data_IF_671611817233
#
_entry.id   IF_671611817233
#
_cell.length_a   1.000
_cell.length_b   1.000
_cell.length_c   1.000
_cell.angle_alpha   90.00
_cell.angle_beta   90.00
_cell.angle_gamma   90.00
#
_symmetry.space_group_name_H-M   'P 1'
#
loop_
_entity.id
_entity.type
_entity.pdbx_description
1 polymer ?
#
# COMPACT_ATOMS: atom_id res chain seq x y z
N UNK A 1 22.17 12.46 -46.53
CA UNK A 1 22.74 13.83 -45.27
C UNK A 1 21.45 14.10 -44.70
N UNK A 2 20.48 14.17 -45.49
CA UNK A 2 19.15 14.61 -44.95
C UNK A 2 18.16 13.78 -44.22
N UNK A 3 18.44 12.34 -44.75
CA UNK A 3 17.92 11.48 -44.09
C UNK A 3 18.34 10.58 -42.68
N UNK A 4 19.78 10.90 -42.28
CA UNK A 4 20.33 10.61 -41.25
C UNK A 4 19.99 11.56 -40.07
N UNK A 5 19.61 12.75 -40.20
CA UNK A 5 19.17 13.27 -39.58
C UNK A 5 17.47 13.56 -39.19
N UNK A 6 17.03 13.15 -39.82
CA UNK A 6 15.57 13.07 -39.55
C UNK A 6 15.58 11.68 -38.90
N UNK A 7 15.86 10.84 -38.89
CA UNK A 7 16.66 9.50 -38.35
C UNK A 7 16.58 9.62 -36.80
N UNK A 8 17.86 10.21 -36.61
CA UNK A 8 18.40 10.58 -35.92
C UNK A 8 17.06 11.16 -34.52
N UNK A 9 16.41 12.49 -35.13
CA UNK A 9 15.44 12.92 -34.42
C UNK A 9 13.98 12.59 -33.79
N UNK A 10 13.82 11.21 -34.85
CA UNK A 10 12.64 10.09 -34.50
C UNK A 10 13.24 9.17 -33.53
N UNK A 11 14.58 8.57 -33.59
CA UNK A 11 14.99 7.80 -32.78
C UNK A 11 15.25 8.41 -31.20
N UNK A 12 15.35 9.70 -31.09
CA UNK A 12 15.16 10.59 -29.90
C UNK A 12 14.03 10.80 -29.13
N UNK A 13 12.69 11.07 -30.26
CA UNK A 13 11.62 11.72 -29.71
C UNK A 13 10.95 10.10 -29.59
N UNK A 14 10.81 9.13 -30.15
CA UNK A 14 10.52 7.25 -29.44
C UNK A 14 11.52 6.98 -28.20
N UNK A 15 12.33 7.57 -28.05
CA UNK A 15 13.12 7.63 -26.60
C UNK A 15 12.56 7.99 -25.54
N UNK A 16 12.19 9.38 -26.18
CA UNK A 16 11.29 10.29 -25.00
C UNK A 16 10.11 9.41 -24.44
N UNK A 17 9.27 9.48 -25.19
CA UNK A 17 7.74 9.05 -25.57
C UNK A 17 7.82 7.55 -24.80
N UNK A 18 8.83 6.79 -24.96
CA UNK A 18 8.77 5.68 -24.27
C UNK A 18 9.44 5.16 -22.72
N UNK A 19 9.97 6.55 -22.62
CA UNK A 19 10.68 7.03 -21.18
C UNK A 19 9.35 7.56 -20.29
N UNK A 20 8.50 8.63 -21.16
CA UNK A 20 7.43 8.67 -20.58
C UNK A 20 6.40 7.72 -20.17
N UNK A 21 5.87 6.89 -21.18
CA UNK A 21 4.80 5.49 -21.34
C UNK A 21 5.86 4.79 -20.03
N UNK A 22 6.87 4.58 -20.38
CA UNK A 22 7.53 3.67 -18.70
C UNK A 22 7.13 4.36 -17.40
N UNK A 23 7.38 5.76 -17.24
CA UNK A 23 6.97 6.55 -16.14
C UNK A 23 5.88 6.49 -15.92
N UNK A 24 5.15 6.44 -16.60
CA UNK A 24 3.88 6.76 -16.00
C UNK A 24 2.82 5.04 -15.63
N UNK A 25 3.51 3.66 -16.81
CA UNK A 25 3.26 2.67 -16.13
C UNK A 25 3.66 2.63 -14.53
N UNK A 26 5.15 2.58 -14.48
CA UNK A 26 5.81 2.55 -13.21
C UNK A 26 5.06 3.27 -12.23
N UNK A 27 4.65 4.38 -12.21
CA UNK A 27 3.91 5.05 -11.13
C UNK A 27 2.65 4.63 -10.99
N UNK A 28 1.86 4.07 -11.90
CA UNK A 28 0.44 3.93 -11.39
C UNK A 28 1.16 2.15 -10.95
N UNK A 29 1.72 1.48 -11.07
CA UNK A 29 2.08 0.36 -10.48
C UNK A 29 2.24 0.35 -9.20
N UNK A 30 3.30 1.36 -8.71
CA UNK A 30 3.70 1.53 -7.57
C UNK A 30 2.62 1.99 -6.96
N UNK A 31 1.86 3.10 -7.23
CA UNK A 31 0.64 3.98 -6.71
C UNK A 31 -0.29 2.71 -6.34
N UNK A 32 -0.79 1.55 -6.80
CA UNK A 32 -1.44 1.01 -6.82
C UNK A 32 -1.13 0.17 -5.73
N UNK A 33 -0.26 -0.64 -5.77
CA UNK A 33 1.24 -1.39 -4.71
C UNK A 33 0.74 -1.22 -3.33
N UNK A 34 1.30 0.41 -3.26
CA UNK A 34 1.36 1.17 -2.27
C UNK A 34 -0.20 1.14 -1.65
N UNK A 35 -1.24 1.61 -2.87
CA UNK A 35 -2.32 1.55 -1.87
C UNK A 35 -3.12 0.60 -1.56
N UNK A 36 -3.13 -0.63 -2.05
CA UNK A 36 -3.58 -2.10 -1.91
C UNK A 36 -2.88 -2.42 -0.65
N UNK A 37 -1.20 -2.54 -0.15
CA UNK A 37 -0.86 -2.64 1.24
C UNK A 37 -1.88 -1.79 1.93
N UNK A 38 -1.30 -0.41 2.19
CA UNK A 38 -2.03 0.39 3.17
C UNK A 38 -3.42 0.40 3.05
N UNK A 39 -4.18 -0.57 2.18
CA UNK A 39 -5.71 -0.64 2.40
C UNK A 39 -5.99 -2.21 3.45
N UNK A 40 -4.66 -2.91 2.65
CA UNK A 40 -5.05 -4.17 3.54
C UNK A 40 -4.24 -4.26 4.95
N UNK A 41 -3.53 -3.47 5.17
CA UNK A 41 -2.80 -2.90 6.75
C UNK A 41 -4.08 -2.48 7.73
N UNK A 42 -4.76 -1.49 7.00
CA UNK A 42 -5.62 -0.46 7.48
C UNK A 42 -7.18 -1.45 8.02
N UNK A 43 -7.17 -2.50 7.12
CA UNK A 43 -8.03 -2.93 7.04
C UNK A 43 -8.38 -4.46 8.20
N UNK A 44 -7.15 -4.81 8.31
CA UNK A 44 -6.90 -6.14 9.23
C UNK A 44 -6.37 -5.36 11.04
N UNK A 45 -5.77 -4.17 10.66
CA UNK A 45 -5.97 -3.28 12.28
C UNK A 45 -7.21 -3.38 12.49
N UNK A 46 -8.03 -2.41 11.67
CA UNK A 46 -9.46 -2.44 12.03
C UNK A 46 -10.51 -3.71 12.32
N UNK A 47 -10.02 -4.70 12.02
CA UNK A 47 -10.43 -6.19 12.30
C UNK A 47 -10.32 -6.85 13.47
N UNK A 48 -8.62 -6.27 13.63
CA UNK A 48 -8.15 -6.56 15.41
C UNK A 48 -8.95 -6.04 16.60
N UNK A 49 -9.17 -4.56 15.83
CA UNK A 49 -9.45 -3.49 17.15
C UNK A 49 -10.99 -3.99 17.29
N UNK A 50 -12.17 -4.47 16.07
CA UNK A 50 -13.37 -4.82 15.99
C UNK A 50 -13.64 -6.43 17.27
N UNK A 51 -12.56 -7.24 16.80
CA UNK A 51 -11.89 -8.44 17.68
C UNK A 51 -12.04 -8.17 19.10
N UNK A 52 -11.13 -7.25 19.58
CA UNK A 52 -10.54 -6.83 20.90
C UNK A 52 -11.96 -5.98 21.50
N UNK A 53 -12.83 -5.37 21.05
CA UNK A 53 -13.82 -4.98 21.60
C UNK A 53 -15.11 -5.55 22.52
N UNK A 54 -15.09 -6.94 21.02
CA UNK A 54 -15.86 -8.15 21.66
C UNK A 54 -15.74 -8.89 22.62
N UNK A 55 -13.99 -8.99 22.52
CA UNK A 55 -13.40 -9.89 23.50
C UNK A 55 -13.89 -9.03 24.34
N UNK A 56 -13.48 -7.70 24.64
CA UNK A 56 -13.66 -7.14 26.14
C UNK A 56 -15.18 -6.96 26.54
N UNK A 57 -16.02 -6.65 25.90
CA UNK A 57 -17.59 -7.38 26.00
C UNK A 57 -18.09 -8.44 26.81
N UNK A 58 -17.13 -9.45 26.23
CA UNK A 58 -16.82 -10.99 26.93
C UNK A 58 -16.54 -10.52 28.36
N UNK A 59 -15.98 -9.78 28.54
CA UNK A 59 -14.94 -10.16 30.03
C UNK A 59 -13.43 -10.95 29.57
N UNK A 60 -12.80 -10.92 28.84
CA UNK A 60 -11.62 -11.80 28.69
C UNK A 60 -10.62 -10.46 29.17
N UNK A 61 -9.66 -10.70 29.79
CA UNK A 61 -8.81 -9.95 30.56
C UNK A 61 -7.89 -9.80 29.29
N UNK A 62 -7.53 -8.00 29.49
CA UNK A 62 -6.83 -7.62 28.41
C UNK A 62 -5.53 -8.00 27.82
N UNK A 63 -4.25 -9.07 28.88
CA UNK A 63 -3.71 -9.69 28.04
C UNK A 63 -3.60 -10.50 27.27
N UNK A 64 -5.38 -10.86 27.47
CA UNK A 64 -5.37 -11.87 26.29
C UNK A 64 -5.71 -11.59 25.27
N UNK A 65 -6.40 -10.98 25.39
CA UNK A 65 -7.13 -10.00 24.02
C UNK A 65 -6.02 -9.45 23.36
N UNK A 66 -4.82 -8.32 24.01
CA UNK A 66 -3.58 -8.25 23.75
C UNK A 66 -2.51 -9.30 22.57
N UNK A 67 -2.86 -10.70 23.12
CA UNK A 67 -1.80 -11.82 22.85
C UNK A 67 -2.93 -12.17 21.60
N UNK A 68 -4.30 -12.49 21.41
CA UNK A 68 -4.95 -12.67 20.56
C UNK A 68 -4.91 -11.94 19.24
N UNK A 69 -5.10 -10.66 19.86
CA UNK A 69 -5.64 -9.85 18.61
C UNK A 69 -4.19 -8.85 18.04
N UNK A 70 -3.03 -9.63 18.52
CA UNK A 70 -1.96 -8.89 18.57
C UNK A 70 -1.29 -7.34 18.49
N UNK A 71 -2.71 -6.89 19.27
CA UNK A 71 -2.65 -5.49 19.23
C UNK A 71 -1.83 -4.85 21.02
N UNK A 72 -1.06 -3.69 21.08
CA UNK A 72 -0.58 -3.61 22.40
C UNK A 72 -1.33 -3.28 23.20
N UNK A 73 -0.78 -3.66 24.74
CA UNK A 73 -1.77 -3.94 25.90
C UNK A 73 -2.20 -2.19 26.02
N UNK A 74 -1.31 -1.23 25.53
CA UNK A 74 -2.23 0.56 25.85
C UNK A 74 -3.31 0.62 24.64
N UNK A 75 -3.63 0.41 23.82
CA UNK A 75 -4.38 0.04 22.84
C UNK A 75 -5.94 -0.71 23.74
N UNK A 76 -5.49 -1.87 23.78
CA UNK A 76 -6.94 -2.74 24.70
C UNK A 76 -7.37 -1.74 25.44
N UNK A 77 -6.21 -1.36 26.88
CA UNK A 77 -6.68 -0.39 27.66
C UNK A 77 -7.88 0.71 26.78
N UNK A 78 -7.25 1.25 26.28
CA UNK A 78 -8.12 2.44 26.09
C UNK A 78 -8.83 2.23 24.50
N UNK A 79 -9.14 0.85 24.27
CA UNK A 79 -11.15 0.65 23.81
C UNK A 79 -12.09 0.26 24.54
#
# INVERSE_FOLDING_TARGET
MYDSSLKAKWDYENSIAFAEERGIEKGREEGIEIGIEKGIEKGEYKRSVEVAIEMKKEGIPNEQIAKFTKLPISVVEKL
#
